data_IF_860519407410
#
_entry.id   IF_860519407410
#
_cell.length_a   1.000
_cell.length_b   1.000
_cell.length_c   1.000
_cell.angle_alpha   90.00
_cell.angle_beta   90.00
_cell.angle_gamma   90.00
#
_symmetry.space_group_name_H-M   'P 1'
#
loop_
_entity.id
_entity.type
_entity.pdbx_description
1 polymer ?
#
# COMPACT_ATOMS: atom_id res chain seq x y z
N UNK A 1 -9.96 12.96 -0.50
CA UNK A 1 -9.32 13.53 1.16
C UNK A 1 -9.01 12.25 1.54
N UNK A 2 -7.84 12.19 2.16
CA UNK A 2 -7.51 10.81 3.00
C UNK A 2 -7.66 10.79 4.31
N UNK A 3 -8.28 9.53 4.38
CA UNK A 3 -8.59 8.73 5.36
C UNK A 3 -7.40 8.19 6.40
N UNK A 4 -7.78 8.35 7.77
CA UNK A 4 -6.40 7.96 8.54
C UNK A 4 -6.75 6.03 8.41
N UNK A 5 -7.76 5.38 8.35
CA UNK A 5 -7.43 3.94 7.76
C UNK A 5 -7.57 3.45 6.26
N UNK A 6 -7.19 2.53 6.01
CA UNK A 6 -7.66 2.28 4.62
C UNK A 6 -8.98 2.11 4.22
N UNK A 7 -9.37 2.81 2.45
CA UNK A 7 -10.73 2.39 2.46
C UNK A 7 -10.81 1.18 1.68
N UNK A 8 -9.74 0.38 0.90
CA UNK A 8 -9.29 -0.65 0.35
C UNK A 8 -7.95 -1.31 0.99
N UNK A 9 -7.93 -2.62 0.51
CA UNK A 9 -6.78 -3.07 0.96
C UNK A 9 -6.70 -4.73 -0.07
N UNK A 10 -5.66 -5.01 -0.64
CA UNK A 10 -5.61 -6.21 -1.70
C UNK A 10 -4.31 -6.75 -0.91
N UNK A 11 -4.21 -8.41 -0.12
CA UNK A 11 -3.41 -8.90 0.23
C UNK A 11 -2.88 -9.81 -0.63
N UNK A 12 -1.55 -10.64 -0.44
CA UNK A 12 -1.16 -11.84 -1.18
C UNK A 12 -0.51 -12.70 -0.39
N UNK A 13 -0.44 -14.05 -0.26
CA UNK A 13 0.01 -15.01 0.42
C UNK A 13 1.20 -15.56 -1.07
N UNK A 14 2.60 -15.26 -0.88
CA UNK A 14 3.52 -15.37 -1.83
C UNK A 14 4.66 -16.55 -1.55
N UNK A 15 4.25 -17.36 -0.73
CA UNK A 15 5.05 -18.80 -0.61
C UNK A 15 5.59 -19.38 -1.87
N UNK A 16 4.54 -19.24 -2.85
CA UNK A 16 4.65 -19.87 -3.88
C UNK A 16 5.94 -18.85 -5.05
N UNK A 17 5.47 -17.37 -4.61
CA UNK A 17 6.29 -16.62 -5.68
C UNK A 17 8.32 -16.44 -5.09
N UNK A 18 8.32 -16.54 -3.90
CA UNK A 18 9.51 -16.29 -3.60
C UNK A 18 9.41 -16.88 -1.84
N UNK A 19 10.65 -17.76 -1.23
CA UNK A 19 11.15 -17.87 -0.33
C UNK A 19 11.04 -17.06 1.17
N UNK A 20 10.36 -16.99 1.91
CA UNK A 20 9.81 -16.33 3.13
C UNK A 20 11.29 -15.87 3.44
N UNK A 21 11.43 -14.66 4.12
CA UNK A 21 12.37 -13.54 4.95
C UNK A 21 12.80 -12.76 4.22
N UNK A 22 13.83 -11.65 4.77
CA UNK A 22 14.24 -10.16 4.12
C UNK A 22 14.43 -9.94 3.12
N UNK A 23 15.46 -10.59 2.77
CA UNK A 23 15.81 -10.64 1.44
C UNK A 23 14.49 -10.72 0.08
N UNK A 24 14.14 -11.55 0.26
CA UNK A 24 13.02 -11.70 -0.80
C UNK A 24 11.52 -10.83 -0.63
N UNK A 25 11.54 -10.40 1.14
CA UNK A 25 10.72 -9.33 1.41
C UNK A 25 11.21 -7.74 0.51
N UNK A 26 12.29 -7.35 0.75
CA UNK A 26 13.06 -6.82 -0.05
C UNK A 26 13.15 -7.04 -1.71
N UNK A 27 12.95 -7.74 -2.04
CA UNK A 27 12.86 -7.77 -3.89
C UNK A 27 11.75 -7.75 -3.95
N UNK A 28 10.67 -8.57 -3.61
CA UNK A 28 9.35 -7.89 -3.36
C UNK A 28 8.88 -6.84 -3.72
N UNK A 29 9.12 -5.99 -2.98
CA UNK A 29 8.92 -4.72 -2.40
C UNK A 29 9.34 -3.70 -3.73
N UNK A 30 10.21 -4.03 -3.93
CA UNK A 30 11.41 -3.57 -5.17
C UNK A 30 10.50 -3.45 -6.44
N UNK A 31 10.42 -5.35 -6.75
CA UNK A 31 9.39 -5.18 -7.82
C UNK A 31 7.78 -4.76 -7.94
N UNK A 32 7.31 -4.70 -7.37
CA UNK A 32 5.97 -4.16 -6.72
C UNK A 32 6.09 -2.77 -6.89
N UNK A 33 7.00 -2.03 -6.04
CA UNK A 33 7.02 -0.47 -6.17
C UNK A 33 7.31 -0.19 -7.73
N UNK A 34 8.02 -1.11 -8.20
CA UNK A 34 8.43 -0.81 -9.91
C UNK A 34 6.33 -0.60 -10.57
N UNK A 35 6.19 -1.56 -10.72
CA UNK A 35 4.69 -1.72 -11.15
C UNK A 35 3.88 -0.71 -10.93
N UNK A 36 4.15 -0.37 -9.74
CA UNK A 36 3.12 0.78 -9.13
C UNK A 36 3.49 2.12 -9.80
N UNK A 37 4.68 2.42 -9.58
CA UNK A 37 5.16 3.37 -10.50
C UNK A 37 5.08 3.30 -11.80
N UNK A 38 4.81 2.61 -12.28
CA UNK A 38 4.89 2.49 -14.34
C UNK A 38 3.14 3.01 -13.60
N UNK A 39 2.75 3.24 -13.36
CA UNK A 39 1.04 3.23 -13.44
C UNK A 39 0.99 4.28 -12.62
N UNK A 40 2.05 5.11 -11.99
CA UNK A 40 1.87 6.85 -11.40
C UNK A 40 1.01 6.55 -10.29
N UNK A 41 1.18 5.33 -9.36
CA UNK A 41 0.29 5.35 -8.08
C UNK A 41 1.48 5.68 -6.90
N UNK A 42 2.88 4.76 -7.10
CA UNK A 42 3.50 4.93 -6.02
C UNK A 42 5.10 5.46 -6.83
N UNK A 43 5.43 6.92 -6.17
CA UNK A 43 7.08 6.84 -6.65
C UNK A 43 7.70 7.07 -5.01
N UNK A 44 8.38 5.64 -4.59
CA UNK A 44 9.00 5.69 -3.42
C UNK A 44 10.00 6.52 -3.10
N UNK A 45 9.67 7.07 -2.03
CA UNK A 45 10.26 7.68 -1.01
C UNK A 45 11.05 7.68 0.26
N UNK A 46 9.94 6.77 0.90
CA UNK A 46 10.30 6.37 2.64
C UNK A 46 9.93 4.82 2.47
N UNK A 47 11.05 4.52 3.36
CA UNK A 47 10.63 2.64 3.89
C UNK A 47 10.70 2.82 4.93
N UNK A 48 9.55 2.39 5.48
CA UNK A 48 9.68 2.34 7.36
C UNK A 48 8.98 0.74 7.79
N UNK A 49 9.36 0.38 8.34
CA UNK A 49 9.67 -0.98 9.83
C UNK A 49 9.55 -0.91 11.06
N UNK A 50 9.49 -1.57 11.81
CA UNK A 50 9.51 -1.61 13.32
C UNK A 50 10.47 -2.92 13.37
N UNK A 51 10.75 -2.49 15.07
CA UNK A 51 12.04 -3.72 14.86
C UNK A 51 11.81 -4.13 16.23
N UNK A 52 11.87 -5.55 15.91
CA UNK A 52 11.30 -6.79 16.97
C UNK A 52 12.24 -7.35 18.01
N UNK A 53 12.29 -7.52 19.16
CA UNK A 53 13.60 -7.91 19.59
C UNK A 53 12.60 -9.37 20.38
N UNK A 54 13.49 -10.57 20.18
CA UNK A 54 13.08 -11.61 21.35
C UNK A 54 12.63 -11.57 22.78
N UNK A 55 11.41 -12.38 22.92
CA UNK A 55 10.97 -11.53 24.45
C UNK A 55 10.64 -10.41 25.20
N UNK A 56 10.54 -8.86 24.02
CA UNK A 56 10.48 -8.05 24.28
C UNK A 56 9.29 -7.27 23.48
N UNK A 57 9.21 -7.88 22.18
CA UNK A 57 8.64 -7.34 21.30
C UNK A 57 9.22 -6.44 20.82
N UNK A 58 8.41 -5.13 20.23
CA UNK A 58 8.86 -4.28 19.25
C UNK A 58 9.70 -3.27 20.20
N UNK A 59 10.78 -3.14 19.83
CA UNK A 59 12.25 -2.22 20.64
C UNK A 59 12.07 -0.74 19.93
N UNK A 60 11.34 -0.66 18.67
CA UNK A 60 11.63 0.86 17.76
C UNK A 60 10.88 1.11 16.30
N UNK A 61 11.00 1.68 16.15
CA UNK A 61 10.56 1.97 14.34
C UNK A 61 11.56 2.73 13.78
N UNK A 62 11.87 2.32 12.81
CA UNK A 62 12.96 3.28 11.32
C UNK A 62 11.86 3.65 10.30
N UNK A 63 12.55 5.05 10.04
CA UNK A 63 12.06 5.11 8.62
C UNK A 63 13.51 5.19 7.97
N UNK A 64 13.35 5.07 6.62
CA UNK A 64 14.56 5.37 5.67
C UNK A 64 14.46 6.54 4.68
N UNK A 65 14.55 7.21 4.39
CA UNK A 65 14.58 7.82 2.81
C UNK A 65 15.15 6.84 2.11
N UNK A 66 14.09 6.68 0.59
CA UNK A 66 14.66 5.90 -0.59
C UNK A 66 14.56 6.94 -1.71
N UNK A 67 15.49 6.24 -2.93
CA UNK A 67 15.21 6.60 -3.90
C UNK A 67 14.18 6.45 -4.23
N UNK A 68 13.37 7.16 -5.56
CA UNK A 68 12.48 6.72 -6.16
C UNK A 68 12.60 5.54 -7.23
N UNK A 69 13.42 4.90 -7.13
CA UNK A 69 14.05 4.07 -7.85
C UNK A 69 14.78 3.00 -7.06
N UNK A 70 14.21 2.19 -5.80
CA UNK A 70 15.29 1.54 -4.95
C UNK A 70 16.06 0.09 -5.61
N UNK A 71 17.15 -0.08 -5.32
CA UNK A 71 17.54 -1.81 -5.30
C UNK A 71 17.77 -2.32 -3.96
N UNK A 72 17.42 -3.40 -4.51
CA UNK A 72 17.50 -4.34 -3.45
C UNK A 72 18.89 -4.39 -1.85
N UNK A 73 19.78 -4.47 -2.92
CA UNK A 73 20.78 -3.82 -2.32
C UNK A 73 21.25 -2.35 -1.45
N UNK A 74 20.60 -1.73 -1.76
CA UNK A 74 20.40 -0.57 -1.41
C UNK A 74 19.19 -0.31 -0.16
N UNK A 75 18.45 -1.06 -0.37
CA UNK A 75 17.50 -1.73 1.36
C UNK A 75 18.00 -2.13 1.96
N UNK A 76 18.27 -3.30 1.36
CA UNK A 76 19.39 -4.52 2.45
C UNK A 76 20.46 -3.63 3.31
N UNK A 77 20.98 -2.65 3.02
CA UNK A 77 22.86 -1.36 3.67
C UNK A 77 21.92 -0.91 4.00
N UNK A 78 20.91 -0.03 3.96
CA UNK A 78 20.19 0.70 4.37
C UNK A 78 19.50 0.17 6.30
N UNK A 79 18.55 -0.77 5.78
CA UNK A 79 18.32 -1.34 7.21
C UNK A 79 19.60 -2.19 8.27
N UNK A 80 20.22 -2.57 7.54
CA UNK A 80 21.71 -2.99 8.66
C UNK A 80 22.07 -1.90 9.01
N UNK A 81 22.48 -0.95 8.17
CA UNK A 81 22.75 0.11 8.97
C UNK A 81 22.21 0.72 10.13
N UNK A 82 21.18 0.75 10.08
CA UNK A 82 19.54 1.16 10.81
C UNK A 82 19.35 0.50 12.31
N UNK A 83 20.34 -0.67 12.37
CA UNK A 83 19.51 -2.02 13.44
C UNK A 83 20.29 -1.47 14.86
N UNK A 84 18.97 -1.45 15.40
CA UNK A 84 19.48 -0.64 17.09
C UNK A 84 20.75 -1.67 17.44
N UNK A 85 21.64 -0.48 17.88
CA UNK A 85 23.17 -1.29 18.86
C UNK A 85 22.60 -1.28 20.27
N UNK A 86 21.38 -1.54 20.85
CA UNK A 86 21.17 -1.91 21.74
C UNK A 86 20.38 -3.77 21.60
N UNK A 87 19.81 -3.71 20.46
CA UNK A 87 19.62 -4.96 20.08
C UNK A 87 20.00 -5.33 18.65
N UNK A 88 21.04 -6.09 18.87
CA UNK A 88 22.15 -6.37 17.39
C UNK A 88 21.13 -7.76 16.60
N UNK A 89 20.24 -8.45 17.38
CA UNK A 89 19.80 -9.52 16.78
C UNK A 89 17.93 -9.22 16.66
N UNK A 90 17.92 -7.98 16.78
CA UNK A 90 16.46 -7.37 16.49
C UNK A 90 16.11 -7.61 15.22
N UNK A 91 14.63 -8.57 14.58
CA UNK A 91 14.33 -8.68 13.27
C UNK A 91 13.31 -7.56 13.00
N UNK A 92 13.37 -7.52 11.49
CA UNK A 92 12.63 -6.85 11.06
C UNK A 92 11.55 -6.84 11.06
N UNK A 93 10.23 -6.22 11.10
CA UNK A 93 8.62 -6.59 10.34
C UNK A 93 8.71 -5.86 9.22
N UNK A 94 7.22 -6.30 9.34
CA UNK A 94 6.32 -5.46 7.98
C UNK A 94 7.39 -4.49 7.65
N UNK A 95 7.59 -4.43 6.19
CA UNK A 95 8.23 -3.37 5.13
C UNK A 95 7.07 -1.96 4.67
N UNK A 96 7.00 -1.16 5.25
CA UNK A 96 5.56 -0.12 4.49
C UNK A 96 6.93 0.87 3.68
N UNK A 97 6.37 0.86 2.63
CA UNK A 97 6.91 1.63 1.02
C UNK A 97 6.23 2.54 1.17
N UNK A 98 6.49 4.08 1.19
CA UNK A 98 5.05 4.88 0.91
C UNK A 98 5.79 5.88 0.14
N UNK A 99 5.50 6.97 -0.76
CA UNK A 99 5.59 8.14 -1.28
C UNK A 99 4.71 9.30 -1.97
N UNK A 100 4.81 9.23 -3.12
CA UNK A 100 3.70 10.55 -4.19
C UNK A 100 3.34 9.57 -4.94
N UNK A 101 2.13 9.56 -5.24
CA UNK A 101 1.17 9.00 -6.35
C UNK A 101 0.73 10.21 -7.09
N UNK A 102 0.17 10.14 -8.30
CA UNK A 102 -0.63 10.94 -9.18
C UNK A 102 -1.99 10.93 -9.41
N UNK A 103 -3.05 11.44 -9.14
CA UNK A 103 -4.63 11.57 -9.49
C UNK A 103 -4.97 12.83 -10.71
N UNK A 104 -6.38 12.41 -10.96
CA UNK A 104 -6.63 13.36 -11.76
C UNK A 104 -8.23 13.80 -11.41
N UNK A 105 -8.32 15.07 -11.14
CA UNK A 105 -9.90 15.89 -10.58
C UNK A 105 -10.87 15.81 -11.61
N UNK A 106 -11.72 16.41 -11.30
CA UNK A 106 -13.05 16.28 -12.22
C UNK A 106 -13.31 16.52 -13.66
N UNK A 107 -12.19 18.13 -13.75
CA UNK A 107 -11.52 18.33 -14.76
C UNK A 107 -10.62 17.81 -15.39
N UNK A 108 -9.55 16.71 -14.91
CA UNK A 108 -8.58 16.07 -16.10
C UNK A 108 -7.52 16.33 -15.40
N UNK A 109 -7.30 17.54 -14.68
CA UNK A 109 -5.96 18.06 -14.07
C UNK A 109 -5.01 17.15 -13.31
N UNK A 110 -3.37 16.79 -13.39
CA UNK A 110 -3.04 15.74 -12.71
C UNK A 110 -2.83 16.61 -11.02
N UNK A 111 -3.21 16.10 -10.20
CA UNK A 111 -2.77 16.19 -9.05
C UNK A 111 -1.73 15.20 -8.20
N UNK A 112 -0.49 15.65 -7.46
CA UNK A 112 -0.23 14.68 -6.73
C UNK A 112 -0.33 15.04 -5.28
N UNK A 113 -0.46 13.58 -4.68
CA UNK A 113 -0.64 13.05 -3.26
C UNK A 113 0.02 12.44 -2.58
N UNK A 114 0.42 12.47 -1.49
CA UNK A 114 1.12 11.43 -0.50
C UNK A 114 0.03 10.37 -0.29
N UNK A 115 0.52 8.77 -0.29
CA UNK A 115 -0.08 8.06 0.39
C UNK A 115 -1.21 7.60 -0.39
N UNK A 116 -1.57 8.08 -1.62
CA UNK A 116 -2.39 7.36 -2.77
C UNK A 116 -2.94 5.94 -2.62
N UNK A 117 -1.36 5.26 -2.64
CA UNK A 117 -1.29 3.81 -2.41
C UNK A 117 0.26 3.77 -1.55
N UNK A 118 0.11 2.58 -0.51
CA UNK A 118 1.20 2.43 0.24
C UNK A 118 1.04 0.44 -0.28
N UNK A 119 2.42 0.52 0.18
CA UNK A 119 2.70 -1.43 -0.36
C UNK A 119 3.49 -1.92 0.73
N UNK A 120 2.83 -2.67 1.85
CA UNK A 120 3.49 -3.51 2.77
C UNK A 120 3.86 -4.51 2.22
N UNK A 121 5.23 -4.94 2.81
CA UNK A 121 5.74 -6.56 2.52
C UNK A 121 6.12 -7.11 3.94
N UNK A 122 5.15 -8.72 3.93
CA UNK A 122 5.62 -8.93 5.06
C UNK A 122 6.61 -10.06 5.10
N UNK A 123 7.93 -9.76 6.18
CA UNK A 123 9.07 -10.53 5.71
C UNK A 123 9.40 -11.82 6.53
N UNK A 124 8.09 -12.23 6.93
CA UNK A 124 7.98 -13.26 8.57
C UNK A 124 9.20 -14.76 8.08
N UNK A 125 9.64 -15.26 8.78
CA UNK A 125 10.41 -16.45 8.71
C UNK A 125 9.80 -17.98 8.03
N UNK A 126 8.25 -17.82 7.85
CA UNK A 126 7.73 -18.83 7.34
C UNK A 126 6.75 -18.70 6.73
N UNK A 127 6.54 -17.18 6.10
CA UNK A 127 5.30 -17.13 5.70
C UNK A 127 5.66 -15.44 4.99
N UNK A 128 5.87 -15.49 3.20
CA UNK A 128 5.54 -14.16 3.11
C UNK A 128 4.72 -13.50 2.28
N UNK A 129 3.79 -12.30 2.62
CA UNK A 129 3.22 -11.24 2.02
C UNK A 129 3.39 -10.28 1.73
N UNK A 130 2.51 -9.98 1.20
CA UNK A 130 2.51 -8.72 0.53
C UNK A 130 1.00 -7.54 0.63
N UNK A 131 1.18 -6.47 0.69
CA UNK A 131 -0.43 -5.61 0.77
C UNK A 131 -0.34 -4.31 -0.05
N UNK A 132 -1.37 -4.02 -0.54
CA UNK A 132 -1.72 -2.86 -1.45
C UNK A 132 -2.86 -2.22 -0.79
N UNK A 133 -2.49 -0.75 -0.07
CA UNK A 133 -3.69 -0.30 0.50
C UNK A 133 -3.68 0.77 0.00
N UNK A 134 -5.02 1.55 -0.03
CA UNK A 134 -5.36 2.72 -0.54
C UNK A 134 -6.15 3.32 0.52
N UNK A 135 -6.33 5.03 0.41
CA UNK A 135 -6.86 5.71 1.35
C UNK A 135 -7.03 6.92 1.11
N UNK A 136 -7.35 7.45 0.08
CA UNK A 136 -8.57 8.69 -0.72
C UNK A 136 -9.03 7.81 -1.15
N UNK A 137 -10.74 8.88 -1.51
CA UNK A 137 -11.75 8.48 -1.70
C UNK A 137 -12.15 8.53 -3.17
N UNK A 138 -10.88 8.97 -3.67
CA UNK A 138 -10.27 9.20 -5.28
C UNK A 138 -11.05 7.90 -6.44
N UNK A 139 -10.81 6.57 -5.69
CA UNK A 139 -11.11 5.66 -6.27
C UNK A 139 -12.13 5.15 -6.41
N UNK A 140 -12.94 5.75 -5.29
CA UNK A 140 -14.54 5.14 -5.14
C UNK A 140 -15.28 5.96 -6.01
N UNK A 141 -17.01 5.52 -6.15
CA UNK A 141 -17.63 6.47 -6.93
C UNK A 141 -18.55 7.39 -5.80
N UNK A 142 -18.36 7.59 -4.62
CA UNK A 142 -18.58 9.34 -3.59
C UNK A 142 -17.25 9.16 -2.83
N UNK A 143 -17.60 10.88 -2.68
CA UNK A 143 -16.16 11.38 -2.07
C UNK A 143 -16.93 10.76 -0.26
N UNK A 144 -15.80 11.01 0.67
CA UNK A 144 -15.94 10.59 1.84
C UNK A 144 -16.98 11.73 2.64
N UNK A 145 -18.02 12.16 1.85
CA UNK A 145 -18.90 13.13 2.10
C UNK A 145 -19.71 12.27 1.89
N UNK A 146 -20.13 11.26 1.21
CA UNK A 146 -20.98 10.53 0.57
C UNK A 146 -21.45 11.20 -1.01
N UNK A 147 -20.77 12.15 -1.40
CA UNK A 147 -21.03 12.68 -2.55
C UNK A 147 -20.46 12.57 -4.08
N UNK A 148 -21.78 11.50 -4.84
CA UNK A 148 -20.53 11.35 -5.78
C UNK A 148 -19.74 11.91 -7.29
N UNK A 149 -19.03 11.48 -7.36
CA UNK A 149 -17.79 12.02 -8.37
C UNK A 149 -17.28 11.15 -9.28
N UNK A 150 -18.12 10.70 -9.53
CA UNK A 150 -18.06 9.68 -11.14
C UNK A 150 -17.40 10.04 -11.87
N UNK A 151 -16.79 11.42 -12.07
CA UNK A 151 -15.87 11.85 -13.06
C UNK A 151 -14.72 11.65 -12.69
N UNK A 152 -14.44 11.60 -11.23
CA UNK A 152 -13.01 11.38 -10.29
C UNK A 152 -12.84 9.73 -10.82
N UNK A 153 -13.87 8.91 -9.83
CA UNK A 153 -13.58 7.90 -10.30
C UNK A 153 -13.24 7.21 -11.42
N UNK A 154 -14.04 7.57 -13.13
CA UNK A 154 -13.67 7.15 -14.17
C UNK A 154 -12.28 7.47 -14.82
N UNK A 155 -11.66 8.25 -14.12
CA UNK A 155 -10.16 8.77 -14.33
C UNK A 155 -9.28 7.94 -13.44
N UNK A 156 -9.62 7.81 -12.30
CA UNK A 156 -8.55 7.46 -11.17
C UNK A 156 -8.41 5.65 -11.65
N UNK A 157 -9.99 5.12 -10.76
CA UNK A 157 -10.12 3.62 -10.37
C UNK A 157 -9.54 2.66 -11.75
N UNK A 158 -9.40 2.85 -13.28
CA UNK A 158 -9.04 2.25 -14.24
C UNK A 158 -7.92 1.57 -13.90
N UNK A 159 -6.57 2.88 -13.74
CA UNK A 159 -5.28 3.51 -13.74
C UNK A 159 -5.50 2.02 -12.04
N UNK A 160 -5.97 1.99 -11.18
CA UNK A 160 -6.01 1.12 -9.85
C UNK A 160 -5.77 -0.72 -10.24
N UNK A 161 -7.37 -0.51 -10.57
CA UNK A 161 -7.15 -1.47 -11.46
C UNK A 161 -6.53 -2.29 -12.17
N UNK A 162 -5.74 -1.65 -12.90
CA UNK A 162 -4.78 -2.14 -14.00
C UNK A 162 -3.53 -2.20 -13.10
N UNK A 163 -3.04 -1.52 -12.01
CA UNK A 163 -1.93 -2.22 -11.44
C UNK A 163 -1.97 -3.33 -10.32
N UNK A 164 -3.30 -3.18 -9.83
CA UNK A 164 -3.69 -4.66 -9.61
C UNK A 164 -3.48 -6.17 -10.82
N UNK A 165 -4.13 -5.98 -11.37
CA UNK A 165 -4.22 -6.92 -12.65
C UNK A 165 -2.59 -7.42 -13.22
N UNK A 166 -1.59 -6.35 -12.87
CA UNK A 166 -0.37 -6.25 -13.41
C UNK A 166 0.81 -7.00 -12.18
N UNK A 167 0.01 -6.55 -10.90
CA UNK A 167 0.96 -7.21 -9.83
C UNK A 167 0.39 -8.51 -9.52
N UNK A 168 -0.75 -9.20 -9.96
CA UNK A 168 -0.88 -10.43 -10.11
C UNK A 168 -0.75 -10.89 -11.19
N UNK A 169 -0.41 -10.69 -11.94
CA UNK A 169 0.78 -11.39 -12.96
C UNK A 169 2.10 -11.35 -13.22
N UNK A 170 2.36 -10.19 -12.23
CA UNK A 170 3.86 -10.20 -11.63
C UNK A 170 3.75 -10.81 -10.61
N UNK A 171 3.11 -11.87 -9.61
CA UNK A 171 3.03 -12.57 -8.52
C UNK A 171 2.74 -13.78 -8.54
N UNK A 172 1.91 -13.75 -10.02
CA UNK A 172 1.39 -15.29 -10.21
C UNK A 172 0.21 -15.26 -9.43
N UNK A 173 -0.62 -14.96 -8.60
CA UNK A 173 -1.46 -15.35 -7.84
C UNK A 173 -2.52 -14.25 -7.81
N UNK A 174 -3.95 -14.43 -8.05
CA UNK A 174 -4.86 -13.33 -7.82
C UNK A 174 -4.59 -12.66 -6.25
N UNK A 175 -4.96 -11.05 -5.69
CA UNK A 175 -5.13 -10.49 -4.78
C UNK A 175 -6.70 -11.03 -3.89
N UNK A 176 -6.53 -11.17 -2.57
CA UNK A 176 -7.68 -11.58 -1.57
C UNK A 176 -7.59 -10.33 -0.98
N UNK A 177 -8.98 -9.84 -1.18
CA UNK A 177 -9.52 -8.68 -0.46
C UNK A 177 -9.25 -8.54 1.12
N UNK A 178 -8.48 -7.26 1.44
CA UNK A 178 -8.47 -6.91 3.00
C UNK A 178 -9.84 -7.16 3.86
N UNK A 179 -9.24 -6.91 5.09
CA UNK A 179 -10.52 -6.67 6.08
C UNK A 179 -11.01 -5.41 5.85
N UNK A 180 -12.55 -5.12 5.82
CA UNK A 180 -13.53 -3.94 5.61
C UNK A 180 -12.94 -2.82 6.49
N UNK A 181 -12.85 -1.72 6.03
CA UNK A 181 -12.90 -0.29 7.25
C UNK A 181 -13.92 0.17 6.84
N UNK A 182 -14.13 1.44 8.37
CA UNK A 182 -15.17 2.22 8.20
C UNK A 182 -15.53 2.87 6.52
N UNK A 183 -13.91 2.89 6.19
CA UNK A 183 -14.21 4.00 4.72
C UNK A 183 -14.43 2.76 3.53
N UNK A 184 -14.24 1.23 3.88
CA UNK A 184 -14.72 0.53 2.53
C UNK A 184 -14.20 -0.68 2.65
N UNK A 185 -14.09 -1.11 1.26
CA UNK A 185 -13.71 -2.43 1.42
C UNK A 185 -13.27 -2.95 0.08
N UNK A 186 -12.39 -3.89 -0.57
CA UNK A 186 -11.83 -4.08 -1.71
C UNK A 186 -12.92 -4.56 -2.12
N UNK A 187 -13.62 -5.09 -3.19
CA UNK A 187 -14.00 -5.61 -4.89
C UNK A 187 -13.20 -6.28 -5.72
N UNK A 188 -12.98 -7.11 -5.89
CA UNK A 188 -12.30 -7.50 -7.24
C UNK A 188 -10.91 -6.49 -7.36
N UNK A 189 -10.39 -5.38 -8.40
CA UNK A 189 -9.42 -4.74 -8.54
C UNK A 189 -9.88 -3.14 -7.83
N UNK A 190 -10.73 -2.70 -7.42
CA UNK A 190 -11.15 -1.55 -6.83
C UNK A 190 -12.00 -1.52 -5.47
N UNK A 191 -12.75 -0.21 -4.79
CA UNK A 191 -12.93 -0.44 -4.11
C UNK A 191 -14.94 -1.25 -4.21
N UNK A 192 -15.22 -1.10 -3.26
CA UNK A 192 -16.84 -1.89 -3.60
C UNK A 192 -17.56 -0.64 -3.84
N UNK A 193 -18.49 -0.90 -4.43
CA UNK A 193 -19.39 0.20 -4.70
C UNK A 193 -20.45 0.69 -3.28
N UNK A 194 -20.50 1.92 -2.43
CA UNK A 194 -21.13 2.01 -1.31
C UNK A 194 -22.29 1.86 -1.79
N UNK A 195 -23.15 1.65 -0.72
CA UNK A 195 -24.76 1.66 -0.26
C UNK A 195 -25.38 3.02 -0.24
N UNK A 196 -25.45 3.20 -1.62
CA UNK A 196 -26.39 4.86 -1.98
C UNK A 196 -27.93 4.83 -0.69
N UNK A 197 -28.00 5.39 -0.76
CA UNK A 197 -29.14 6.41 0.01
C UNK A 197 -29.46 7.23 -0.07
N UNK A 198 -30.64 7.90 -0.83
CA UNK A 198 -31.11 9.02 -1.83
C UNK A 198 -30.02 9.32 -2.90
N UNK A 199 -29.57 8.67 -3.19
CA UNK A 199 -28.29 8.55 -4.07
C UNK A 199 -27.19 9.37 -3.97
N UNK A 200 -26.52 9.42 -2.61
CA UNK A 200 -25.75 9.13 -1.54
C UNK A 200 -25.16 8.08 -1.16
N UNK A 201 -23.33 8.28 -0.62
CA UNK A 201 -22.94 7.37 0.26
C UNK A 201 -22.80 7.80 1.53
N UNK A 202 -22.71 6.79 2.26
CA UNK A 202 -22.18 7.78 3.67
C UNK A 202 -21.33 8.71 4.39
N UNK A 203 -21.63 9.46 4.95
CA UNK A 203 -21.10 10.95 5.19
C UNK A 203 -19.94 10.41 6.31
N UNK A 204 -18.36 10.10 6.08
CA UNK A 204 -17.36 9.55 7.38
C UNK A 204 -16.79 10.67 8.04
N UNK A 205 -16.89 12.00 7.32
CA UNK A 205 -16.34 13.05 7.94
C UNK A 205 -15.74 13.11 9.29
N UNK A 206 -17.18 12.69 10.11
CA UNK A 206 -16.86 12.34 11.62
C UNK A 206 -15.66 11.53 11.89
N UNK A 207 -14.47 10.52 11.39
CA UNK A 207 -13.80 9.73 11.49
C UNK A 207 -12.53 10.05 10.40
N UNK A 208 -12.33 10.87 10.10
CA UNK A 208 -11.14 11.70 9.46
C UNK A 208 -10.46 12.91 10.41
#
# INVERSE_FOLDING_TARGET
>A
MCAPEEAASWEWELDAFAPPGLDSALATAVRMSEVLREHGLLRPDSLRWRWFAKGRGSVGTTELAVPESPTEGELSRGIAGSRPVAHPNAEVGALRMSGTGSWFDAEGAERRERDLVVLTVYPEERHLAAEVAVFHDIWGYCDFRGEPHPKVQARNAPRLASALRALERLLGTAPEPGEATYFGRADGYGPAMPDLIDGKGPDLTDRL
#
